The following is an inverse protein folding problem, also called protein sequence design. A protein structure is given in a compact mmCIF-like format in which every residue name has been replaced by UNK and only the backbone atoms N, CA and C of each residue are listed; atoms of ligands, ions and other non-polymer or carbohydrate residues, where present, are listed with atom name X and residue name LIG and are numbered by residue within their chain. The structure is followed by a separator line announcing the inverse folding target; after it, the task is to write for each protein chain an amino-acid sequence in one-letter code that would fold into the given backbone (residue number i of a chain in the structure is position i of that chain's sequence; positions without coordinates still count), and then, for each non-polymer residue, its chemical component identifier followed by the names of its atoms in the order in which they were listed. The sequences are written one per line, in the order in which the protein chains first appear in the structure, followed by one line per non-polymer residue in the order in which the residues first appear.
data_IF_548159119728
#
_entry.id   IF_548159119728
#
_cell.length_a   1.000
_cell.length_b   1.000
_cell.length_c   1.000
_cell.angle_alpha   90.00
_cell.angle_beta   90.00
_cell.angle_gamma   90.00
#
_symmetry.space_group_name_H-M   'P 1'
#
loop_
_entity.id
_entity.type
_entity.pdbx_description
1 polymer ?
#
# COMPACT_ATOMS: atom_id res chain seq x y z
N UNK A 1 5.87 10.33 7.14
CA UNK A 1 6.60 9.44 6.80
C UNK A 1 6.17 8.16 5.95
N UNK A 2 7.02 7.39 5.17
CA UNK A 2 6.43 6.51 4.48
C UNK A 2 6.04 5.08 5.02
N UNK A 3 7.12 5.02 5.82
CA UNK A 3 6.79 3.33 6.36
C UNK A 3 6.00 3.34 7.75
N UNK A 4 5.58 4.75 8.09
CA UNK A 4 4.19 4.62 9.36
C UNK A 4 3.06 4.68 8.61
N UNK A 5 3.21 5.18 7.30
CA UNK A 5 1.51 5.77 6.79
C UNK A 5 1.32 3.74 6.51
N UNK A 6 2.67 3.22 5.59
CA UNK A 6 2.11 1.76 5.38
C UNK A 6 1.65 0.99 6.29
N UNK A 7 1.88 1.10 7.56
CA UNK A 7 2.03 0.00 8.49
C UNK A 7 0.25 0.48 9.09
N UNK A 8 -0.08 1.81 9.07
CA UNK A 8 -1.37 2.45 9.67
C UNK A 8 -2.20 1.87 8.60
N UNK A 9 -1.52 2.32 7.01
CA UNK A 9 -3.35 2.00 6.07
C UNK A 9 -2.76 0.11 5.26
N UNK A 10 -2.14 -0.24 6.36
CA UNK A 10 -2.10 -1.86 5.47
C UNK A 10 -1.43 -1.69 4.33
N UNK A 11 -0.18 -0.96 3.80
CA UNK A 11 0.16 -0.95 2.77
C UNK A 11 1.39 -1.84 2.76
N UNK A 12 2.52 -2.32 1.85
CA UNK A 12 3.86 -3.06 2.05
C UNK A 12 4.60 -1.46 1.57
N UNK A 13 5.65 -1.52 2.66
CA UNK A 13 6.26 -0.80 2.54
C UNK A 13 7.59 -0.80 1.65
N UNK A 14 8.77 0.49 1.50
CA UNK A 14 9.02 0.43 0.22
C UNK A 14 10.01 -0.41 -0.39
N UNK A 15 10.73 -1.01 0.89
CA UNK A 15 11.47 -2.41 0.51
C UNK A 15 10.94 -3.73 -0.01
N UNK A 16 9.09 -3.43 -0.44
CA UNK A 16 8.55 -4.44 -1.46
C UNK A 16 9.18 -4.28 -3.02
N UNK A 17 9.50 -5.35 -3.30
CA UNK A 17 9.70 -5.31 -4.85
C UNK A 17 8.70 -5.03 -5.80
N UNK A 18 7.34 -5.17 -5.25
CA UNK A 18 5.92 -5.32 -6.53
C UNK A 18 5.46 -4.25 -5.70
N UNK A 19 5.38 -3.61 -4.89
CA UNK A 19 4.59 -2.07 -4.44
C UNK A 19 4.97 -1.52 -3.61
N UNK A 20 6.04 -0.92 -3.80
CA UNK A 20 6.95 0.32 -3.02
C UNK A 20 6.15 1.48 -2.83
N UNK A 21 5.54 1.83 -3.68
CA UNK A 21 4.85 2.93 -3.73
C UNK A 21 3.12 2.91 -2.80
N UNK A 22 2.28 3.50 -2.20
CA UNK A 22 1.09 3.49 -1.63
C UNK A 22 -0.03 4.31 -2.77
N UNK A 23 0.45 4.92 -4.03
CA UNK A 23 -0.01 5.92 -4.45
C UNK A 23 -0.58 4.99 -6.10
N UNK A 24 0.67 4.82 -6.38
CA UNK A 24 0.60 3.83 -7.88
C UNK A 24 0.94 2.13 -7.61
N UNK A 25 1.20 1.56 -9.02
CA UNK A 25 1.28 0.34 -9.23
C UNK A 25 2.64 -0.36 -9.86
N UNK A 26 3.68 0.49 -9.67
CA UNK A 26 4.99 0.79 -9.97
C UNK A 26 5.75 -0.18 -9.67
N UNK A 27 6.81 -0.86 -9.91
CA UNK A 27 7.24 -2.20 -9.19
C UNK A 27 8.82 -1.95 -8.68
N UNK A 28 9.44 -2.01 -8.21
CA UNK A 28 10.61 -1.31 -7.87
C UNK A 28 12.03 -1.37 -8.45
N UNK A 29 12.18 -2.41 -9.65
CA UNK A 29 13.15 -2.27 -10.84
C UNK A 29 12.67 -0.88 -11.95
N UNK A 30 11.40 -0.51 -11.70
CA UNK A 30 11.06 0.73 -12.51
C UNK A 30 10.79 1.77 -12.59
N UNK A 31 10.90 1.77 -10.91
CA UNK A 31 10.99 3.42 -10.36
C UNK A 31 12.25 4.46 -10.97
N UNK A 32 13.58 3.86 -11.23
CA UNK A 32 14.89 4.39 -12.16
C UNK A 32 13.80 5.00 -13.47
N UNK A 33 13.20 4.49 -14.12
CA UNK A 33 12.48 4.65 -15.55
C UNK A 33 11.33 4.86 -15.51
N UNK A 34 10.62 5.47 -14.63
CA UNK A 34 9.01 5.41 -14.68
C UNK A 34 8.77 7.01 -15.41
N UNK A 35 7.94 6.27 -16.63
CA UNK A 35 7.60 7.70 -17.29
C UNK A 35 6.24 8.13 -16.37
N UNK A 36 6.37 9.65 -16.34
CA UNK A 36 5.76 10.32 -15.09
C UNK A 36 3.80 10.23 -15.73
N UNK A 37 3.59 9.43 -16.60
CA UNK A 37 2.29 9.71 -17.06
C UNK A 37 1.99 7.65 -17.17
N UNK A 38 3.32 6.78 -17.33
CA UNK A 38 3.13 5.44 -17.14
C UNK A 38 2.41 3.98 -16.50
N UNK A 39 2.45 4.88 -15.30
CA UNK A 39 2.16 4.30 -14.06
C UNK A 39 0.59 4.01 -13.77
N UNK A 40 0.15 3.19 -13.64
CA UNK A 40 -1.61 2.71 -12.83
C UNK A 40 -1.43 2.90 -11.64
N UNK A 41 -2.62 4.13 -11.35
CA UNK A 41 -3.20 4.27 -9.83
C UNK A 41 -3.65 3.20 -9.20
N UNK A 42 -3.22 3.08 -7.91
CA UNK A 42 -4.10 2.48 -7.07
C UNK A 42 -5.74 2.59 -7.10
N UNK A 43 -6.43 1.64 -6.44
CA UNK A 43 -7.31 2.22 -6.01
C UNK A 43 -8.48 1.55 -5.24
N UNK A 44 -8.81 2.47 -3.91
CA UNK A 44 -9.24 2.52 -2.78
C UNK A 44 -9.85 1.13 -2.31
N UNK A 45 -11.27 1.23 -3.06
CA UNK A 45 -12.06 0.58 -3.06
C UNK A 45 -11.08 -1.24 -3.25
N UNK A 46 -10.47 -1.55 -4.09
CA UNK A 46 -9.84 -2.60 -4.30
C UNK A 46 -9.47 -2.98 -3.32
N UNK A 47 -8.34 -2.27 -2.70
CA UNK A 47 -7.22 -1.60 -1.58
C UNK A 47 -7.75 -2.59 -0.55
N UNK A 48 -9.48 -1.81 0.00
CA UNK A 48 -10.18 -2.32 1.07
C UNK A 48 -10.67 -3.92 0.44
N UNK A 49 -11.23 -4.12 -0.56
CA UNK A 49 -11.67 -5.61 -0.73
C UNK A 49 -10.46 -6.56 -0.39
N UNK A 50 -9.31 -6.58 -0.92
CA UNK A 50 -7.94 -7.00 -0.53
C UNK A 50 -7.45 -7.05 0.97
N UNK A 51 -7.81 -6.17 1.60
CA UNK A 51 -7.87 -6.11 3.02
C UNK A 51 -8.39 -7.01 3.57
N UNK A 52 -9.70 -6.94 3.11
CA UNK A 52 -10.77 -7.62 4.37
C UNK A 52 -10.53 -9.02 3.66
N UNK A 53 -10.38 -9.74 2.10
CA UNK A 53 -10.05 -11.04 1.96
C UNK A 53 -8.57 -11.04 3.07
N UNK A 54 -7.60 -10.60 2.94
CA UNK A 54 -6.44 -10.49 3.59
C UNK A 54 -6.75 -11.01 5.44
N UNK A 55 -7.56 -10.49 6.23
CA UNK A 55 -8.48 -10.66 7.01
C UNK A 55 -9.38 -12.04 7.78
N UNK A 56 -9.63 -12.45 6.12
CA UNK A 56 -10.26 -13.36 5.94
C UNK A 56 -9.27 -15.04 6.47
N UNK A 57 -8.02 -15.18 6.06
CA UNK A 57 -7.65 -15.92 5.95
C UNK A 57 -6.80 -16.21 7.14
N UNK A 58 -6.83 -17.28 7.46
CA UNK A 58 -6.65 -18.08 8.67
C UNK A 58 -5.32 -18.43 8.38
N UNK A 59 -4.90 -19.27 7.46
CA UNK A 59 -3.62 -20.06 7.85
C UNK A 59 -2.39 -18.77 7.40
N UNK A 60 -1.86 -18.43 8.19
CA UNK A 60 -0.53 -17.90 8.36
C UNK A 60 0.15 -17.77 7.35
N UNK A 61 1.03 -18.67 6.80
CA UNK A 61 1.59 -18.52 5.23
C UNK A 61 0.62 -18.34 4.09
N UNK A 62 -0.79 -18.45 4.01
CA UNK A 62 -1.20 -18.22 2.93
C UNK A 62 -1.48 -16.99 2.95
N UNK A 63 -1.79 -16.27 4.22
CA UNK A 63 -1.76 -14.65 4.77
C UNK A 63 -0.77 -13.83 4.28
N UNK A 64 1.02 -14.29 4.27
CA UNK A 64 2.03 -13.81 3.78
C UNK A 64 1.79 -13.94 2.61
N UNK A 65 2.03 -15.16 1.97
CA UNK A 65 1.92 -15.21 0.72
C UNK A 65 0.66 -14.01 -0.51
N UNK A 66 -0.33 -14.32 0.36
CA UNK A 66 -1.24 -13.18 -0.10
C UNK A 66 -0.79 -11.51 0.00
N UNK A 67 -0.20 -11.20 1.16
CA UNK A 67 0.26 -9.99 1.42
C UNK A 67 1.82 -9.38 0.26
N UNK A 68 2.58 -10.67 0.16
CA UNK A 68 3.75 -10.25 -0.64
C UNK A 68 2.93 -9.92 -2.18
N UNK A 69 1.94 -10.89 -2.44
CA UNK A 69 1.48 -11.03 -4.25
C UNK A 69 0.62 -9.68 -4.27
N UNK A 70 -0.23 -9.05 -3.16
CA UNK A 70 -1.28 -8.10 -3.67
C UNK A 70 -0.67 -6.76 -2.92
N UNK A 71 0.38 -6.68 -1.97
CA UNK A 71 0.71 -5.70 -1.34
C UNK A 71 0.39 -4.89 -0.51
N UNK A 72 -0.96 -6.21 0.35
CA UNK A 72 -1.73 -5.18 1.32
C UNK A 72 -2.28 -6.26 2.66
N UNK A 73 -2.03 -5.62 3.68
CA UNK A 73 -2.26 -5.97 5.39
C UNK A 73 -3.69 -5.81 4.99
N UNK A 74 -4.52 -6.20 6.38
CA UNK A 74 -5.22 -5.66 6.88
C UNK A 74 -5.01 -4.41 7.57
N UNK A 75 -5.87 -2.99 8.12
CA UNK A 75 -6.38 -2.42 9.48
C UNK A 75 -7.37 -2.32 9.07
N UNK A 76 -7.57 -1.15 10.36
CA UNK A 76 -9.13 -0.96 10.87
C UNK A 76 -9.55 0.03 9.82
N UNK A 77 -8.86 1.43 9.39
CA UNK A 77 -8.82 2.12 8.46
C UNK A 77 -9.78 1.24 7.24
N UNK A 78 -9.55 0.05 6.78
CA UNK A 78 -10.22 -0.03 5.55
C UNK A 78 -11.77 -0.39 6.31
N UNK A 79 -11.93 -0.64 7.08
CA UNK A 79 -13.63 -0.97 7.74
C UNK A 79 -14.48 0.24 7.52
N UNK A 80 -13.98 1.62 7.70
CA UNK A 80 -14.74 3.34 7.56
C UNK A 80 -15.36 3.12 6.10
N UNK A 81 -16.38 3.20 5.85
CA UNK A 81 -16.53 3.13 4.86
C UNK A 81 -16.47 4.71 4.49
N UNK A 82 -16.31 5.92 4.52
CA UNK A 82 -16.03 7.02 3.92
C UNK A 82 -14.59 7.31 3.82
N UNK A 83 -13.58 6.41 4.48
CA UNK A 83 -12.31 6.40 4.32
C UNK A 83 -11.49 5.75 3.19
N UNK A 84 -10.70 6.40 1.96
CA UNK A 84 -10.04 6.32 0.93
C UNK A 84 -8.39 5.97 1.25
N UNK A 85 -7.97 4.50 1.79
CA UNK A 85 -6.68 4.43 1.80
C UNK A 85 -5.72 4.90 0.92
N UNK A 86 -6.17 5.13 -0.16
CA UNK A 86 -5.63 5.53 -1.38
C UNK A 86 -5.23 7.42 -1.66
N UNK A 87 -6.20 7.25 -1.64
CA UNK A 87 -6.41 9.42 -1.61
C UNK A 87 -6.53 9.79 -0.80
N UNK A 88 -7.05 9.29 0.50
CA UNK A 88 -6.06 10.08 2.02
C UNK A 88 -5.78 9.65 2.82
N UNK A 89 -4.29 8.68 2.49
CA UNK A 89 -3.33 8.08 2.52
C UNK A 89 -1.98 9.57 2.40
N UNK A 90 -1.85 10.78 2.94
CA UNK A 90 -1.35 11.62 2.65
C UNK A 90 0.17 11.08 3.17
N UNK A 91 1.49 11.14 2.52
CA UNK A 91 2.42 11.30 3.30
C UNK A 91 2.78 12.43 3.79
N UNK A 92 2.81 12.75 5.14
CA UNK A 92 3.56 13.44 6.13
C UNK A 92 4.38 14.07 5.59
N UNK A 93 4.79 15.38 4.79
CA UNK A 93 6.03 16.14 3.87
C UNK A 93 6.85 16.35 5.15
N UNK A 94 6.60 16.72 6.33
CA UNK A 94 7.51 17.23 7.13
C UNK A 94 8.70 16.36 7.38
N UNK A 95 8.31 14.67 7.86
CA UNK A 95 9.39 14.22 7.66
C UNK A 95 9.92 13.59 6.53
N UNK A 96 9.54 13.73 5.61
CA UNK A 96 10.27 13.15 3.99
C UNK A 96 10.97 14.01 3.60
N UNK A 97 10.56 15.76 4.49
CA UNK A 97 11.82 17.11 4.23
C UNK A 97 12.72 16.58 5.26
N UNK A 98 12.53 16.54 6.17
CA UNK A 98 13.69 16.68 7.42
C UNK A 98 14.46 15.25 7.83
N UNK A 99 14.00 14.29 7.69
CA UNK A 99 14.88 12.66 7.69
C UNK A 99 15.10 11.95 7.05
N UNK A 100 15.11 12.71 5.32
CA UNK A 100 15.31 11.60 4.67
C UNK A 100 16.36 10.56 4.71
#
# INVERSE_FOLDING_TARGET
DHPALCKLLGFSDQASSRFPCTQCKIRRNEIARCPEHAVQARCGERHKKRAARYHRIKAQREREKYARYYGVRWSEFCRLPYFNPVEMGVIDPMHALLLG
#
